data_IF_586461003921
#
_entry.id   IF_586461003921
#
_cell.length_a   1.000
_cell.length_b   1.000
_cell.length_c   1.000
_cell.angle_alpha   90.00
_cell.angle_beta   90.00
_cell.angle_gamma   90.00
#
_symmetry.space_group_name_H-M   'P 1'
#
loop_
_entity.id
_entity.type
_entity.pdbx_description
1 polymer ?
#
# COMPACT_ATOMS: atom_id res chain seq x y z
N UNK A 1 -1.93 -1.76 12.65
CA UNK A 1 -0.35 -0.98 12.00
C UNK A 1 -0.34 -0.85 10.51
N UNK A 2 0.44 0.52 10.18
CA UNK A 2 0.47 0.66 8.68
C UNK A 2 -0.29 -0.03 8.22
N UNK A 3 -0.36 -1.06 7.15
CA UNK A 3 -1.88 -1.94 6.64
C UNK A 3 -3.08 -1.20 6.70
N UNK A 4 -3.39 -1.79 7.87
CA UNK A 4 -4.94 -1.22 8.29
C UNK A 4 -5.07 0.53 8.43
N UNK A 5 -4.15 1.44 8.46
CA UNK A 5 -4.19 3.06 8.28
C UNK A 5 -4.67 3.11 6.68
N UNK A 6 -3.77 2.33 5.70
CA UNK A 6 -3.98 2.21 4.50
C UNK A 6 -5.20 2.23 4.02
N UNK A 7 -5.58 0.43 4.07
CA UNK A 7 -6.70 0.42 3.63
C UNK A 7 -7.89 0.92 4.07
N UNK A 8 -8.09 1.15 5.54
CA UNK A 8 -8.95 2.97 5.93
C UNK A 8 -8.71 4.37 5.27
N UNK A 9 -8.10 4.84 5.21
CA UNK A 9 -7.74 5.76 4.43
C UNK A 9 -8.12 5.37 2.70
N UNK A 10 -8.20 4.68 2.47
CA UNK A 10 -8.84 4.09 0.89
C UNK A 10 -8.30 4.79 -0.28
N UNK A 11 -7.30 5.50 -0.15
CA UNK A 11 -6.73 6.27 -1.07
C UNK A 11 -6.37 4.91 -2.37
N UNK A 12 -5.55 3.19 -1.73
CA UNK A 12 -4.91 2.37 -2.41
C UNK A 12 -5.61 1.24 -1.26
N UNK A 13 -5.48 0.15 -1.81
CA UNK A 13 -5.95 -0.96 -1.29
C UNK A 13 -4.34 -2.51 -1.45
N UNK A 14 -4.20 -2.23 0.30
CA UNK A 14 -2.58 -3.41 -0.22
C UNK A 14 -3.26 -4.71 0.20
N UNK A 15 -2.62 -5.57 0.12
CA UNK A 15 -2.53 -6.95 1.24
C UNK A 15 -1.43 -7.27 1.58
N UNK A 16 -1.30 -8.67 2.72
CA UNK A 16 0.09 -8.56 3.01
C UNK A 16 -0.06 -10.12 2.92
N UNK A 17 1.30 -10.95 3.71
CA UNK A 17 1.27 -12.23 3.10
C UNK A 17 2.94 -12.21 3.93
N UNK A 18 3.10 -13.59 4.51
CA UNK A 18 4.49 -13.92 5.19
C UNK A 18 5.16 -14.46 4.71
N UNK A 19 6.66 -13.88 4.05
CA UNK A 19 7.52 -14.12 3.46
C UNK A 19 8.59 -14.41 4.16
N UNK A 20 9.47 -15.70 4.29
CA UNK A 20 10.60 -15.86 4.80
C UNK A 20 10.54 -15.59 6.32
N UNK A 21 9.21 -15.53 6.94
CA UNK A 21 8.72 -15.85 8.41
C UNK A 21 8.42 -14.26 8.98
N UNK A 22 8.63 -12.87 7.89
CA UNK A 22 8.51 -12.17 8.04
C UNK A 22 7.12 -11.41 7.36
N UNK A 23 6.35 -11.01 8.40
CA UNK A 23 5.12 -10.00 7.81
C UNK A 23 5.87 -8.92 6.95
N UNK A 24 5.20 -9.00 5.60
CA UNK A 24 5.39 -8.12 4.43
C UNK A 24 4.02 -7.70 4.01
N UNK A 25 4.12 -5.84 3.40
CA UNK A 25 2.93 -5.62 2.95
C UNK A 25 3.22 -5.89 1.29
N UNK A 26 2.23 -6.33 0.56
CA UNK A 26 2.80 -6.67 -0.83
C UNK A 26 1.66 -5.22 -1.94
N UNK A 27 2.71 -4.75 -3.03
CA UNK A 27 2.24 -3.76 -3.84
C UNK A 27 1.58 -4.66 -4.92
N UNK A 28 0.98 -4.95 -5.39
CA UNK A 28 0.42 -5.80 -6.71
C UNK A 28 -0.22 -4.45 -8.09
N UNK A 29 0.27 -4.68 -9.01
CA UNK A 29 0.02 -3.24 -10.00
C UNK A 29 -0.30 -4.07 -10.99
N UNK A 30 -1.28 -3.67 -11.79
CA UNK A 30 -1.66 -4.33 -13.10
C UNK A 30 -3.04 -4.82 -13.57
N UNK A 31 -3.97 -3.86 -12.80
CA UNK A 31 -5.31 -4.02 -13.04
C UNK A 31 -5.48 -3.69 -14.16
N UNK A 32 -6.71 -3.58 -14.83
CA UNK A 32 -6.34 -3.19 -16.51
C UNK A 32 -6.82 -1.96 -16.77
N UNK A 33 -7.17 -1.26 -15.42
CA UNK A 33 -7.39 0.88 -15.50
C UNK A 33 -5.97 1.11 -15.48
N UNK A 34 -4.86 0.51 -14.74
CA UNK A 34 -3.73 1.14 -13.93
C UNK A 34 -3.33 1.61 -14.77
N UNK A 35 -2.66 3.59 -14.06
CA UNK A 35 -2.39 3.95 -14.75
C UNK A 35 -0.73 4.03 -14.72
N UNK A 36 0.46 5.05 -14.94
CA UNK A 36 1.40 5.37 -14.24
C UNK A 36 1.19 5.95 -13.17
N UNK A 37 0.27 7.26 -13.32
CA UNK A 37 -0.02 8.01 -11.94
C UNK A 37 -0.51 7.15 -10.61
N UNK A 38 -1.56 5.76 -10.81
CA UNK A 38 -2.00 5.16 -9.66
C UNK A 38 -0.80 4.65 -8.97
N UNK A 39 0.33 3.88 -9.60
CA UNK A 39 1.02 3.39 -9.26
C UNK A 39 2.07 4.43 -8.60
N UNK A 40 2.47 5.73 -9.30
CA UNK A 40 3.51 6.72 -8.37
C UNK A 40 2.19 7.20 -7.31
N UNK A 41 1.14 7.26 -6.85
CA UNK A 41 0.71 7.64 -5.63
C UNK A 41 0.92 7.12 -4.74
N UNK A 42 1.43 5.55 -5.18
CA UNK A 42 1.37 4.46 -3.94
C UNK A 42 2.47 5.25 -2.21
N UNK A 43 3.82 5.43 -3.51
CA UNK A 43 4.89 5.47 -1.93
C UNK A 43 4.36 7.09 -1.40
N UNK A 44 3.83 8.05 -1.80
CA UNK A 44 3.25 9.26 -1.32
C UNK A 44 2.38 8.67 -0.12
N UNK A 45 1.31 8.40 -0.69
CA UNK A 45 0.13 7.07 0.21
C UNK A 45 0.58 6.68 1.49
N UNK A 46 1.85 5.67 1.03
CA UNK A 46 2.60 5.21 2.28
C UNK A 46 3.23 5.96 3.03
N UNK A 47 4.23 7.02 2.32
CA UNK A 47 4.69 8.08 3.32
C UNK A 47 3.27 8.84 3.96
N UNK A 48 2.92 9.64 3.50
CA UNK A 48 1.81 10.14 4.73
C UNK A 48 1.18 9.41 5.91
N UNK A 49 0.77 8.21 5.72
CA UNK A 49 0.45 7.45 6.58
C UNK A 49 1.32 6.06 7.88
N UNK A 50 2.63 6.60 6.96
CA UNK A 50 3.96 5.96 8.01
C UNK A 50 4.03 6.83 9.07
N UNK A 51 4.16 8.56 8.76
CA UNK A 51 4.11 9.19 9.73
C UNK A 51 3.24 9.10 11.44
N UNK A 52 4.39 9.02 12.51
CA UNK A 52 3.79 8.92 13.45
C UNK A 52 3.52 10.11 13.99
N UNK A 53 2.18 10.54 14.34
CA UNK A 53 2.39 11.55 15.50
C UNK A 53 2.52 11.17 16.99
#
# INVERSE_FOLDING_TARGET
ALLEKVNADGRIYLTQTTHDGAFVIRVQVGQFDTTRQDVMMIPDVLSDLSQEN
#
